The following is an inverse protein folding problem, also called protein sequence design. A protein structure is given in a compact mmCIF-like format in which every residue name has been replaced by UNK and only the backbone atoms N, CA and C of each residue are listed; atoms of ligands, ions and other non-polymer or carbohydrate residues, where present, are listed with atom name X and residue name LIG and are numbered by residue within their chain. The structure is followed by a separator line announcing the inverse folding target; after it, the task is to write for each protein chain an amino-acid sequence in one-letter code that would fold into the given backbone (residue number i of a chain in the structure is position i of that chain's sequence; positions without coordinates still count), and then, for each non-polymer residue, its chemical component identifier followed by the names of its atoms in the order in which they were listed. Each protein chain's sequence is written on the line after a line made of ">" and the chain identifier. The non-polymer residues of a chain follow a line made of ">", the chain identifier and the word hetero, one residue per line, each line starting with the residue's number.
data_IF_352619822681
#
_entry.id   IF_352619822681
#
_cell.length_a   1.000
_cell.length_b   1.000
_cell.length_c   1.000
_cell.angle_alpha   90.00
_cell.angle_beta   90.00
_cell.angle_gamma   90.00
#
_symmetry.space_group_name_H-M   'P 1'
#
loop_
_entity.id
_entity.type
_entity.pdbx_description
1 polymer ?
#
# COMPACT_ATOMS: atom_id res chain seq x y z
N UNK A 1 18.22 -2.14 7.74
CA UNK A 1 17.41 -2.37 7.61
C UNK A 1 16.04 -1.94 6.23
N UNK A 2 16.66 -2.03 4.66
CA UNK A 2 16.20 -1.58 3.27
C UNK A 2 14.82 -1.97 3.15
N UNK A 3 13.93 -0.64 3.17
CA UNK A 3 12.26 -0.92 2.86
C UNK A 3 12.00 -0.72 1.38
N UNK A 4 12.86 -1.27 0.72
CA UNK A 4 12.45 -1.31 -1.22
C UNK A 4 11.21 -1.60 -0.97
N UNK A 5 9.90 -0.46 -1.79
CA UNK A 5 8.87 -0.88 -2.89
C UNK A 5 8.54 0.44 -3.18
N UNK A 6 8.41 1.18 -4.92
CA UNK A 6 8.34 2.32 -5.10
C UNK A 6 6.83 2.32 -4.72
N UNK A 7 6.25 3.26 -4.24
CA UNK A 7 4.94 4.02 -3.77
C UNK A 7 4.59 3.74 -5.16
N UNK A 8 3.63 3.30 -5.52
CA UNK A 8 2.66 3.05 -6.37
C UNK A 8 2.27 5.01 -6.20
N UNK A 9 2.28 5.79 -7.04
CA UNK A 9 2.18 7.15 -7.38
C UNK A 9 0.64 7.66 -7.45
N UNK A 10 -0.50 6.64 -8.03
CA UNK A 10 -1.07 6.87 -8.18
C UNK A 10 -2.41 5.79 -7.50
N UNK A 11 -3.60 6.37 -7.33
CA UNK A 11 -4.91 5.70 -6.81
C UNK A 11 -4.86 4.23 -7.65
N UNK A 12 -4.79 4.53 -9.06
CA UNK A 12 -5.18 3.50 -10.28
C UNK A 12 -4.12 2.31 -9.80
N UNK A 13 -3.15 2.80 -9.80
CA UNK A 13 -1.78 1.72 -9.34
C UNK A 13 -2.07 0.84 -8.20
N UNK A 14 -2.51 1.68 -7.37
CA UNK A 14 -2.93 0.68 -5.91
C UNK A 14 -4.41 -0.31 -6.26
N UNK A 15 -4.87 0.15 -6.88
CA UNK A 15 -5.90 -0.56 -7.14
C UNK A 15 -6.05 -2.10 -7.98
N UNK A 16 -4.46 -1.95 -8.66
CA UNK A 16 -4.06 -2.82 -9.29
C UNK A 16 -3.37 -3.93 -8.71
N UNK A 17 -3.26 -3.56 -7.74
CA UNK A 17 -2.33 -4.60 -6.77
C UNK A 17 -3.52 -5.35 -5.97
N UNK A 18 -2.55 -6.30 -5.71
CA UNK A 18 -3.52 -7.75 -5.43
C UNK A 18 -3.64 -7.45 -3.30
N UNK A 19 -4.96 -7.68 -3.04
CA UNK A 19 -5.26 -7.70 -1.79
C UNK A 19 -4.33 -8.19 -0.86
N UNK A 20 -4.29 -7.98 0.34
CA UNK A 20 -3.31 -8.18 1.23
C UNK A 20 -3.86 -8.51 2.66
N UNK A 21 -3.29 -9.22 3.34
CA UNK A 21 -4.02 -9.13 4.95
C UNK A 21 -2.74 -8.78 6.04
N UNK A 22 -3.36 -8.02 7.05
CA UNK A 22 -3.91 -7.10 7.00
C UNK A 22 -4.29 -5.97 5.64
N UNK A 23 -5.50 -5.69 5.34
CA UNK A 23 -5.68 -4.49 4.23
C UNK A 23 -4.65 -3.77 4.34
N UNK A 24 -4.24 -2.91 2.97
CA UNK A 24 -3.67 -1.68 2.67
C UNK A 24 -4.54 -0.32 2.35
N UNK A 25 -4.26 0.44 3.27
CA UNK A 25 -5.10 1.71 2.95
C UNK A 25 -4.02 2.60 1.78
N UNK A 26 -4.57 3.48 0.81
CA UNK A 26 -3.91 4.21 0.34
C UNK A 26 -4.35 5.79 0.91
N UNK A 27 -3.61 6.76 1.54
CA UNK A 27 -3.91 7.84 1.84
C UNK A 27 -2.83 8.81 1.62
N UNK A 28 -3.04 9.78 1.01
CA UNK A 28 -2.53 11.44 0.42
C UNK A 28 -0.96 11.00 -0.15
N UNK A 29 -1.47 9.81 -1.22
CA UNK A 29 -0.41 9.61 -1.97
C UNK A 29 0.14 7.97 -1.39
N UNK A 30 -0.01 7.44 -0.17
CA UNK A 30 1.01 6.96 0.26
C UNK A 30 0.34 5.51 0.64
N UNK A 31 0.65 4.45 0.37
CA UNK A 31 0.12 3.12 1.02
C UNK A 31 0.55 2.64 2.33
N UNK A 32 0.22 2.06 3.36
CA UNK A 32 -0.29 1.76 4.23
C UNK A 32 -0.89 0.85 4.74
N UNK A 33 -0.19 -0.11 5.30
CA UNK A 33 -0.52 -1.76 5.71
C UNK A 33 -1.35 -1.49 7.09
N UNK A 34 -2.57 -1.57 7.41
CA UNK A 34 -3.12 -1.90 8.60
C UNK A 34 -1.89 -2.70 9.67
N UNK A 35 -2.47 -2.59 10.97
CA UNK A 35 -2.34 -3.30 11.90
C UNK A 35 -2.42 -4.45 11.84
N UNK A 36 -2.02 -6.08 11.86
CA UNK A 36 -2.31 -6.92 12.86
C UNK A 36 -3.06 -6.71 13.94
N UNK A 37 -4.25 -7.46 14.41
CA UNK A 37 -4.52 -7.79 15.62
C UNK A 37 -4.13 -8.35 16.39
#
# INVERSE_FOLDING_TARGET
>A
MTIATQKPTTLEEFLKLPETKPASEYINGSIIQKPMP
#
